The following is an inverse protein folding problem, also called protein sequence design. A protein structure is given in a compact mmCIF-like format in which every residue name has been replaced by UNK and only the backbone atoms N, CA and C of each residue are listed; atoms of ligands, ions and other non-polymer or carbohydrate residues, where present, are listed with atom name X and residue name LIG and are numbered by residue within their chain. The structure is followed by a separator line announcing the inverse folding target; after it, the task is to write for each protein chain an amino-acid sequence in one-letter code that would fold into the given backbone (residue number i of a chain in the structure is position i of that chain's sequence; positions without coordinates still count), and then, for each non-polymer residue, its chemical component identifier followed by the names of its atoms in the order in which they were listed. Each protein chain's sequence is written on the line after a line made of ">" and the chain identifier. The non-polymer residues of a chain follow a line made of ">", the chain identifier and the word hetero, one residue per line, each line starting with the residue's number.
data_IF_336779932249
#
_entry.id   IF_336779932249
#
_cell.length_a   1.000
_cell.length_b   1.000
_cell.length_c   1.000
_cell.angle_alpha   90.00
_cell.angle_beta   90.00
_cell.angle_gamma   90.00
#
_symmetry.space_group_name_H-M   'P 1'
#
loop_
_entity.id
_entity.type
_entity.pdbx_description
1 polymer ?
#
# COMPACT_ATOMS: atom_id res chain seq x y z
N UNK A 1 21.87 -33.33 2.30
CA UNK A 1 20.57 -32.32 1.81
C UNK A 1 19.07 -32.95 2.38
N UNK A 2 18.69 -31.49 2.92
CA UNK A 2 17.20 -32.43 3.53
C UNK A 2 15.81 -31.31 2.37
N UNK A 3 14.89 -31.61 2.56
CA UNK A 3 13.93 -31.63 1.51
C UNK A 3 12.71 -31.15 2.29
N UNK A 4 12.45 -30.13 2.78
CA UNK A 4 11.21 -29.95 3.67
C UNK A 4 9.98 -28.70 2.17
N UNK A 5 8.58 -28.95 3.26
CA UNK A 5 7.44 -28.05 3.31
C UNK A 5 7.36 -27.37 4.17
N UNK A 6 7.41 -25.94 3.71
CA UNK A 6 7.32 -24.98 5.03
C UNK A 6 5.48 -24.25 4.82
N UNK A 7 5.00 -24.05 5.72
CA UNK A 7 3.80 -23.34 5.28
C UNK A 7 3.53 -21.73 6.22
N UNK A 8 3.55 -20.81 6.07
CA UNK A 8 3.37 -19.69 6.83
C UNK A 8 2.09 -19.12 7.15
N UNK A 9 1.71 -19.21 8.02
CA UNK A 9 0.19 -18.34 8.24
C UNK A 9 0.40 -16.88 8.99
N UNK A 10 -0.80 -16.33 8.99
CA UNK A 10 -0.83 -15.38 9.47
C UNK A 10 -1.55 -13.96 8.47
N UNK A 11 -0.73 -12.40 8.63
CA UNK A 11 -0.50 -11.76 8.00
C UNK A 11 0.62 -11.91 6.55
N UNK A 12 0.42 -12.51 5.96
CA UNK A 12 1.75 -12.80 5.07
C UNK A 12 1.44 -12.96 3.14
N UNK A 13 -0.43 -12.07 3.25
CA UNK A 13 -0.17 -12.10 1.60
C UNK A 13 -0.42 -10.40 1.46
N UNK A 14 -0.21 -9.78 0.59
CA UNK A 14 0.41 -8.26 0.39
C UNK A 14 1.17 -7.38 1.04
N UNK A 15 2.17 -8.15 2.09
CA UNK A 15 3.02 -7.81 2.62
C UNK A 15 4.35 -7.62 2.27
N UNK A 16 4.49 -7.87 0.95
CA UNK A 16 6.05 -8.57 0.29
C UNK A 16 6.57 -10.34 0.97
N UNK A 17 5.80 -10.69 1.25
CA UNK A 17 6.24 -12.48 1.69
C UNK A 17 6.87 -12.67 0.68
N UNK A 18 6.54 -12.80 -0.52
CA UNK A 18 7.00 -13.91 -1.45
C UNK A 18 8.22 -13.44 -1.81
N UNK A 19 8.46 -12.08 -2.33
CA UNK A 19 10.11 -11.36 -2.75
C UNK A 19 10.96 -11.46 -1.54
N UNK A 20 10.25 -11.32 -0.33
CA UNK A 20 11.35 -11.68 1.66
C UNK A 20 11.87 -13.04 1.19
N UNK A 21 10.67 -14.31 0.94
CA UNK A 21 11.40 -15.56 1.31
C UNK A 21 11.88 -15.75 -0.05
N UNK A 22 12.14 -15.29 -1.44
CA UNK A 22 12.97 -15.32 -2.53
C UNK A 22 14.45 -14.87 -2.23
N UNK A 23 14.29 -13.41 -1.79
CA UNK A 23 15.87 -13.06 -1.21
C UNK A 23 16.12 -13.79 -0.25
N UNK A 24 15.76 -14.51 0.66
CA UNK A 24 15.96 -14.79 1.89
C UNK A 24 16.55 -16.40 1.69
N UNK A 25 15.74 -16.82 0.39
CA UNK A 25 16.48 -18.50 -0.07
C UNK A 25 17.57 -18.25 -1.22
N UNK A 26 17.79 -16.75 -1.85
CA UNK A 26 19.05 -17.31 -2.55
C UNK A 26 20.00 -16.45 -1.42
N UNK A 27 20.06 -15.69 -0.73
CA UNK A 27 21.08 -15.48 0.49
C UNK A 27 21.61 -16.86 1.50
N UNK A 28 20.35 -18.04 1.96
CA UNK A 28 20.52 -19.08 2.26
C UNK A 28 21.23 -20.02 1.31
N UNK A 29 21.23 -19.69 0.08
CA UNK A 29 21.78 -20.84 -1.09
C UNK A 29 20.40 -22.27 -1.06
N UNK A 30 19.12 -21.68 -0.80
CA UNK A 30 17.76 -22.90 -0.84
C UNK A 30 17.77 -22.69 -2.12
N UNK A 31 17.30 -24.19 -3.02
CA UNK A 31 16.46 -24.26 -4.19
C UNK A 31 15.06 -24.37 -4.08
N UNK A 32 14.29 -24.51 -4.41
CA UNK A 32 12.81 -24.70 -4.37
C UNK A 32 11.76 -23.44 -5.01
N UNK A 33 10.61 -23.34 -4.56
CA UNK A 33 9.25 -22.21 -5.00
C UNK A 33 9.03 -21.67 -3.63
N UNK A 34 8.14 -20.43 -4.07
CA UNK A 34 7.07 -20.19 -3.05
C UNK A 34 6.09 -19.82 -3.63
N UNK A 35 5.18 -19.64 -2.74
CA UNK A 35 3.75 -19.36 -3.86
C UNK A 35 2.69 -18.79 -2.32
N UNK A 36 1.77 -18.19 -3.04
CA UNK A 36 0.49 -17.57 -1.86
C UNK A 36 -0.47 -18.81 -2.46
N UNK A 37 -1.50 -19.36 -1.12
CA UNK A 37 -2.54 -19.86 -1.14
C UNK A 37 -4.12 -19.38 -0.05
N UNK A 38 -4.73 -20.02 -0.57
CA UNK A 38 -5.57 -19.28 0.42
C UNK A 38 -5.67 -19.32 1.87
N UNK A 39 -5.00 -20.10 2.76
CA UNK A 39 -4.55 -20.98 3.98
C UNK A 39 -3.17 -20.05 4.56
N UNK A 40 -2.48 -19.30 3.73
CA UNK A 40 -1.25 -18.42 3.67
C UNK A 40 -0.33 -18.56 2.59
N UNK A 41 1.20 -18.70 3.22
CA UNK A 41 2.44 -19.04 1.89
C UNK A 41 2.97 -20.39 2.10
N UNK A 42 2.83 -20.90 0.78
CA UNK A 42 3.77 -22.03 1.34
C UNK A 42 5.21 -21.77 0.20
N UNK A 43 6.11 -22.80 0.61
CA UNK A 43 7.61 -22.87 0.51
C UNK A 43 8.04 -24.43 0.34
N UNK A 44 8.44 -24.54 -0.54
CA UNK A 44 9.02 -26.19 -0.78
C UNK A 44 10.95 -25.83 -0.69
N UNK A 45 11.36 -26.12 -0.21
CA UNK A 45 12.48 -26.04 -0.29
C UNK A 45 13.71 -26.98 0.01
N UNK A 46 15.05 -27.48 -0.67
CA UNK A 46 15.76 -28.11 -0.85
C UNK A 46 17.35 -28.04 -0.64
N UNK A 47 17.96 -27.95 0.44
CA UNK A 47 19.29 -27.20 0.82
C UNK A 47 20.12 -28.49 2.03
N UNK A 48 20.91 -28.24 2.48
CA UNK A 48 21.72 -28.81 3.27
C UNK A 48 21.07 -28.24 4.51
N UNK A 49 20.96 -29.22 6.05
CA UNK A 49 20.05 -29.57 7.12
C UNK A 49 20.65 -27.69 7.46
N UNK A 50 21.50 -27.28 7.76
CA UNK A 50 21.98 -25.99 8.61
C UNK A 50 21.72 -24.87 7.58
N UNK A 51 21.85 -24.60 6.45
CA UNK A 51 21.36 -23.76 5.57
C UNK A 51 19.84 -23.49 5.56
N UNK A 52 18.96 -25.10 5.76
CA UNK A 52 17.94 -25.04 5.70
C UNK A 52 16.87 -24.76 7.31
N UNK A 53 17.90 -24.70 8.17
CA UNK A 53 17.28 -24.03 9.52
C UNK A 53 17.19 -22.45 9.51
N UNK A 54 18.56 -22.24 9.38
CA UNK A 54 18.47 -20.94 9.43
C UNK A 54 18.06 -20.00 8.52
N UNK A 55 17.44 -20.57 7.01
CA UNK A 55 16.48 -20.24 6.16
C UNK A 55 14.82 -20.10 7.16
N UNK A 56 14.92 -20.94 7.56
CA UNK A 56 13.13 -21.22 8.23
C UNK A 56 13.64 -20.50 9.71
N UNK A 57 14.36 -19.96 10.14
CA UNK A 57 14.60 -19.43 11.25
C UNK A 57 14.46 -17.71 10.90
N UNK A 58 14.75 -17.09 9.67
CA UNK A 58 14.96 -16.22 9.00
C UNK A 58 13.06 -15.88 8.87
N UNK A 59 12.30 -16.69 8.02
CA UNK A 59 10.97 -16.44 7.54
C UNK A 59 10.19 -15.92 9.39
N UNK A 60 10.56 -15.55 10.26
CA UNK A 60 10.02 -15.17 10.88
C UNK A 60 10.96 -14.29 11.91
N UNK A 61 12.21 -13.79 11.77
CA UNK A 61 12.72 -13.28 12.46
C UNK A 61 13.25 -11.69 11.95
N UNK A 62 13.48 -12.42 10.32
CA UNK A 62 13.59 -10.86 9.36
C UNK A 62 12.48 -10.22 8.60
N UNK A 63 11.39 -11.15 9.32
CA UNK A 63 9.88 -11.02 8.33
C UNK A 63 9.55 -10.05 7.77
N UNK A 64 9.32 -9.37 6.65
CA UNK A 64 8.98 -7.79 6.46
C UNK A 64 7.99 -7.16 7.57
N UNK A 65 7.96 -5.95 7.57
CA UNK A 65 7.20 -4.87 9.18
C UNK A 65 5.89 -5.08 8.60
N UNK A 66 5.52 -5.17 7.96
CA UNK A 66 4.14 -5.52 7.34
C UNK A 66 3.52 -6.52 7.81
N UNK A 67 4.41 -7.45 7.34
CA UNK A 67 4.17 -9.12 7.91
C UNK A 67 3.58 -9.12 9.22
N UNK A 68 3.04 -10.17 9.36
CA UNK A 68 2.73 -10.73 11.41
C UNK A 68 2.54 -12.06 11.03
N UNK A 69 3.91 -12.79 11.06
CA UNK A 69 4.30 -14.82 11.18
C UNK A 69 3.30 -15.08 12.04
N UNK A 70 2.37 -15.73 12.26
CA UNK A 70 1.56 -16.12 13.62
C UNK A 70 2.14 -17.84 13.55
N UNK A 71 2.78 -18.70 12.69
CA UNK A 71 2.96 -19.73 12.65
C UNK A 71 3.64 -20.06 11.52
N UNK A 72 4.89 -21.08 11.34
CA UNK A 72 6.17 -21.48 10.98
C UNK A 72 5.51 -22.79 11.07
N UNK A 73 5.26 -23.71 9.85
CA UNK A 73 4.75 -25.20 10.13
C UNK A 73 6.24 -26.20 9.18
N UNK A 74 6.90 -26.99 9.60
CA UNK A 74 8.15 -27.51 9.00
C UNK A 74 7.68 -29.00 8.38
N UNK A 75 7.19 -29.32 7.28
CA UNK A 75 7.25 -31.17 6.90
C UNK A 75 8.50 -31.54 6.14
N UNK A 76 8.89 -32.55 6.71
CA UNK A 76 10.49 -33.04 5.79
C UNK A 76 9.36 -33.82 5.08
N UNK A 77 10.05 -33.78 3.84
CA UNK A 77 10.04 -34.62 2.81
C UNK A 77 10.74 -35.88 2.08
N UNK A 78 10.45 -36.70 1.64
CA UNK A 78 11.43 -37.83 1.03
C UNK A 78 12.24 -37.49 0.23
N UNK A 79 13.63 -37.13 0.23
CA UNK A 79 14.60 -37.34 -0.72
C UNK A 79 14.68 -37.62 -2.03
N UNK A 80 13.72 -38.05 -2.39
CA UNK A 80 13.24 -38.85 -3.30
C UNK A 80 11.96 -37.96 -4.16
N UNK A 81 11.98 -37.33 -3.50
CA UNK A 81 10.75 -36.68 -4.22
C UNK A 81 11.15 -35.01 -5.43
N UNK A 82 12.26 -34.79 -4.62
CA UNK A 82 12.84 -34.01 -5.59
C UNK A 82 12.97 -34.00 -6.73
N UNK A 83 12.01 -33.07 -7.46
CA UNK A 83 12.29 -32.99 -8.68
C UNK A 83 13.57 -32.17 -9.61
N UNK A 84 14.59 -32.99 -10.33
CA UNK A 84 15.84 -31.94 -10.91
C UNK A 84 15.71 -31.14 -11.83
N UNK A 85 14.80 -31.31 -11.92
CA UNK A 85 13.86 -29.30 -13.08
C UNK A 85 13.87 -28.34 -12.27
N UNK A 86 13.39 -28.67 -10.41
CA UNK A 86 14.21 -27.87 -9.39
C UNK A 86 15.60 -27.22 -8.59
N UNK A 87 16.06 -27.81 -9.31
CA UNK A 87 17.67 -28.04 -8.73
C UNK A 87 18.67 -27.00 -9.19
N UNK A 88 17.84 -25.87 -10.03
CA UNK A 88 18.48 -24.74 -10.35
C UNK A 88 17.95 -23.47 -9.93
N UNK A 89 18.08 -23.37 -8.26
CA UNK A 89 17.56 -21.91 -8.09
C UNK A 89 16.32 -21.91 -7.00
N UNK A 90 15.93 -20.92 -6.91
CA UNK A 90 14.45 -20.20 -6.05
C UNK A 90 13.27 -19.65 -6.91
N UNK A 91 12.44 -19.89 -7.27
CA UNK A 91 11.54 -18.93 -7.94
C UNK A 91 10.01 -18.69 -7.24
N UNK A 92 9.58 -18.06 -7.78
CA UNK A 92 8.44 -17.52 -7.33
C UNK A 92 7.05 -18.26 -8.39
N UNK A 93 5.97 -19.30 -7.74
CA UNK A 93 5.31 -19.97 -8.65
C UNK A 93 3.81 -19.21 -8.18
N UNK A 94 3.03 -19.68 -9.61
CA UNK A 94 1.85 -19.21 -9.29
C UNK A 94 0.90 -19.58 -7.81
N UNK A 95 0.40 -18.56 -7.81
CA UNK A 95 -0.65 -19.01 -6.62
C UNK A 95 -1.92 -19.89 -6.76
N UNK A 96 -2.12 -20.90 -6.10
CA UNK A 96 -2.84 -22.02 -6.07
C UNK A 96 -4.59 -21.33 -5.13
N UNK A 97 -5.37 -21.72 -5.91
CA UNK A 97 -6.82 -21.53 -5.38
C UNK A 97 -7.55 -22.62 -5.13
N UNK A 98 -6.99 -22.21 -3.47
CA UNK A 98 -7.40 -23.97 -2.40
C UNK A 98 -8.96 -23.24 -1.72
N UNK A 99 -9.78 -24.21 -1.48
CA UNK A 99 -11.04 -24.05 -1.23
C UNK A 99 -11.29 -23.82 0.29
N UNK A 100 -10.34 -23.52 1.09
CA UNK A 100 -9.68 -22.63 2.13
C UNK A 100 -9.38 -21.47 2.32
N UNK A 101 -10.12 -20.46 2.37
CA UNK A 101 -9.43 -19.13 2.53
C UNK A 101 -9.38 -18.60 4.29
N UNK A 102 -8.24 -19.09 4.85
CA UNK A 102 -7.93 -18.65 5.99
C UNK A 102 -7.05 -18.14 6.69
N UNK A 103 -6.08 -17.38 5.38
CA UNK A 103 -5.32 -16.40 5.99
C UNK A 103 -5.84 -14.55 5.94
N UNK A 104 -5.55 -14.09 6.64
CA UNK A 104 -6.00 -12.55 7.27
C UNK A 104 -5.19 -11.41 6.18
N UNK A 105 -6.32 -10.93 5.27
CA UNK A 105 -5.96 -9.51 4.57
C UNK A 105 -5.01 -8.82 4.86
N UNK A 106 -3.92 -8.04 4.56
CA UNK A 106 -3.28 -6.92 5.27
C UNK A 106 -4.31 -5.90 5.04
N UNK A 107 -4.36 -4.53 5.74
CA UNK A 107 -4.37 -3.59 5.96
C UNK A 107 -3.94 -3.29 5.01
N UNK A 108 -4.84 -1.76 4.32
CA UNK A 108 -3.92 -0.68 3.74
C UNK A 108 -3.00 -0.22 4.47
N UNK A 109 -1.23 0.10 3.71
CA UNK A 109 -0.35 0.57 4.15
C UNK A 109 0.06 2.07 4.06
N UNK A 110 0.56 3.28 4.96
CA UNK A 110 0.94 4.13 4.43
C UNK A 110 1.80 4.14 3.25
N UNK A 111 1.79 4.97 2.13
CA UNK A 111 3.46 5.58 1.52
C UNK A 111 4.77 5.36 2.34
N UNK A 112 5.25 4.37 1.82
CA UNK A 112 7.02 4.54 2.05
C UNK A 112 7.84 5.61 2.01
N UNK A 113 8.83 5.61 3.08
CA UNK A 113 9.67 6.89 2.55
C UNK A 113 10.13 6.71 0.95
N UNK A 114 10.93 5.53 0.91
CA UNK A 114 11.30 5.32 -0.93
C UNK A 114 10.31 6.13 -1.55
N UNK A 115 9.05 5.72 -1.16
CA UNK A 115 7.71 6.22 -2.56
C UNK A 115 7.46 7.93 -2.51
N UNK A 116 7.73 8.19 -1.06
CA UNK A 116 7.55 9.82 -0.77
C UNK A 116 9.12 10.17 -1.40
N UNK A 117 10.31 9.78 -1.41
CA UNK A 117 11.03 10.61 -2.52
C UNK A 117 11.18 10.32 -3.87
N UNK A 118 10.34 9.36 -4.10
CA UNK A 118 10.45 9.16 -5.95
C UNK A 118 8.98 10.21 -6.24
N UNK A 119 8.48 10.38 -5.53
CA UNK A 119 6.78 10.93 -5.76
C UNK A 119 7.55 12.80 -5.68
N UNK A 120 8.63 12.78 -4.95
CA UNK A 120 8.85 14.26 -5.14
C UNK A 120 10.48 14.08 -5.89
N UNK A 121 10.48 13.46 -6.36
CA UNK A 121 12.03 13.61 -7.56
C UNK A 121 11.86 13.79 -8.79
N UNK A 122 12.26 14.97 -9.21
CA UNK A 122 12.09 15.24 -10.68
C UNK A 122 12.36 14.63 -11.34
N UNK A 123 13.26 13.62 -11.28
CA UNK A 123 14.25 12.62 -12.50
C UNK A 123 13.03 11.25 -12.38
N UNK A 124 12.64 11.18 -11.33
CA UNK A 124 11.74 9.60 -11.11
C UNK A 124 10.51 9.89 -12.07
N UNK A 125 10.53 8.36 -12.79
CA UNK A 125 9.11 8.73 -14.00
C UNK A 125 7.79 8.53 -12.79
N UNK A 126 8.10 8.42 -11.67
CA UNK A 126 6.43 8.53 -10.71
C UNK A 126 6.56 9.97 -10.46
N UNK A 127 7.56 10.58 -10.35
CA UNK A 127 7.30 12.37 -10.25
C UNK A 127 5.50 13.10 -9.83
N UNK A 128 5.56 13.29 -8.75
CA UNK A 128 4.03 13.79 -8.76
C UNK A 128 2.82 12.53 -9.12
N UNK A 129 3.05 11.21 -9.02
CA UNK A 129 2.12 10.54 -9.56
C UNK A 129 1.15 9.61 -8.20
N UNK A 130 0.14 10.55 -8.37
CA UNK A 130 -0.77 10.37 -7.04
C UNK A 130 -1.17 9.01 -6.26
N UNK A 131 -0.89 8.12 -7.43
CA UNK A 131 -1.55 6.56 -6.58
C UNK A 131 0.30 5.86 -6.56
N UNK A 132 1.23 6.36 -6.41
CA UNK A 132 2.60 5.86 -6.13
C UNK A 132 2.39 4.88 -4.87
N UNK A 133 3.16 3.37 -5.48
CA UNK A 133 3.03 2.45 -3.85
C UNK A 133 4.40 1.74 -4.43
N UNK A 134 4.73 0.62 -4.12
CA UNK A 134 5.34 -0.56 -3.81
C UNK A 134 4.93 -1.64 -3.27
N UNK A 135 6.21 -2.63 -2.98
CA UNK A 135 5.53 -4.05 -2.19
C UNK A 135 5.31 -3.78 -0.87
N UNK A 136 6.00 -2.70 -0.51
CA UNK A 136 6.07 -2.32 1.43
C UNK A 136 5.37 -1.27 1.54
N UNK A 137 4.33 -0.72 0.30
CA UNK A 137 3.24 0.44 0.91
C UNK A 137 2.06 0.27 -0.12
N UNK A 138 1.73 0.74 -0.09
CA UNK A 138 -0.18 1.62 -0.41
C UNK A 138 -1.21 0.66 -0.31
N UNK A 139 -2.08 0.26 -1.19
CA UNK A 139 -3.70 -0.34 -1.00
C UNK A 139 -3.53 -1.78 -1.37
N UNK A 140 -3.93 -2.30 -0.17
CA UNK A 140 -4.24 -4.12 0.28
C UNK A 140 -5.77 -4.16 0.34
N UNK A 141 -6.31 -4.09 1.13
CA UNK A 141 -7.40 -4.46 1.85
C UNK A 141 -8.64 -3.80 1.06
N UNK A 142 -8.50 -2.30 0.62
CA UNK A 142 -9.48 -1.88 0.19
C UNK A 142 -9.41 -2.29 -1.58
N UNK A 143 -8.12 -2.70 -2.10
CA UNK A 143 -8.34 -2.86 -3.31
C UNK A 143 -8.70 -4.37 -3.80
N UNK A 144 -8.28 -5.25 -2.75
CA UNK A 144 -8.47 -6.71 -2.67
C UNK A 144 -10.45 -7.77 -3.13
N UNK A 145 -10.13 -7.81 -4.13
CA UNK A 145 -11.62 -9.10 -3.83
C UNK A 145 -11.39 -10.32 -3.89
N UNK A 146 -10.90 -10.93 -3.91
CA UNK A 146 -10.73 -12.50 -3.70
C UNK A 146 -9.00 -12.71 -2.97
N UNK A 147 -8.91 -13.47 -1.87
CA UNK A 147 -7.66 -14.00 -2.13
C UNK A 147 -7.49 -15.77 -3.10
N UNK A 148 -6.33 -15.48 -3.54
CA UNK A 148 -4.61 -15.70 -3.09
C UNK A 148 -4.92 -13.90 -3.27
N UNK A 149 -3.85 -12.98 -2.48
CA UNK A 149 -3.55 -11.85 -3.00
C UNK A 149 -2.69 -11.87 -4.15
N UNK A 150 -3.35 -11.75 -5.81
CA UNK A 150 -3.12 -11.51 -6.86
C UNK A 150 -3.51 -10.36 -7.31
N UNK A 151 -2.41 -9.37 -8.51
CA UNK A 151 -3.18 -8.34 -9.21
C UNK A 151 -4.55 -8.75 -9.97
N UNK A 152 -4.82 -10.07 -10.38
CA UNK A 152 -6.59 -10.36 -10.54
C UNK A 152 -7.08 -10.66 -9.98
N UNK A 153 -7.01 -10.60 -8.25
CA UNK A 153 -8.09 -10.55 -7.34
C UNK A 153 -7.98 -9.27 -7.00
N UNK A 154 -7.61 -8.13 -7.04
CA UNK A 154 -7.70 -6.77 -6.99
C UNK A 154 -8.51 -6.24 -8.13
N UNK A 155 -8.53 -4.93 -7.97
CA UNK A 155 -9.41 -3.75 -8.54
C UNK A 155 -8.45 -3.39 -9.46
N UNK A 156 -7.14 -3.34 -9.45
CA UNK A 156 -5.85 -3.40 -10.30
C UNK A 156 -6.23 -4.33 -11.76
N UNK A 157 -6.72 -5.36 -11.62
CA UNK A 157 -6.60 -6.15 -12.23
C UNK A 157 -7.05 -5.09 -14.03
N UNK A 158 -8.00 -4.72 -14.08
CA UNK A 158 -8.42 -3.62 -14.75
C UNK A 158 -7.17 -2.19 -15.52
N UNK A 159 -6.40 -2.83 -14.79
CA UNK A 159 -5.05 -1.87 -15.46
C UNK A 159 -3.73 -2.35 -16.11
N UNK A 160 -3.69 -3.19 -17.22
CA UNK A 160 -2.85 -3.41 -17.86
C UNK A 160 -1.22 -2.98 -17.62
N UNK A 161 -0.49 -3.66 -17.18
CA UNK A 161 0.94 -2.73 -16.69
C UNK A 161 1.86 -2.55 -18.26
N UNK A 162 1.90 -0.87 -18.39
CA UNK A 162 3.40 -0.72 -19.05
C UNK A 162 4.66 -2.10 -19.24
N UNK A 163 5.15 -1.63 -20.49
CA UNK A 163 6.29 -2.89 -20.26
C UNK A 163 7.43 -2.05 -19.77
N UNK A 164 7.26 -1.05 -18.97
CA UNK A 164 8.55 -0.63 -17.71
C UNK A 164 7.99 -0.90 -16.72
N UNK A 165 6.46 -0.94 -16.24
CA UNK A 165 5.88 -1.56 -14.40
C UNK A 165 6.03 -3.27 -14.96
N UNK A 166 6.17 -3.98 -16.12
CA UNK A 166 6.01 -5.35 -16.25
C UNK A 166 7.18 -5.81 -15.72
N UNK A 167 8.42 -4.78 -16.37
CA UNK A 167 9.72 -4.85 -16.05
C UNK A 167 10.10 -4.90 -14.81
N UNK A 168 9.37 -3.79 -14.11
CA UNK A 168 9.82 -3.45 -12.47
C UNK A 168 9.28 -4.81 -11.98
N UNK A 169 7.71 -5.51 -12.19
CA UNK A 169 7.19 -6.23 -11.42
C UNK A 169 8.11 -8.07 -11.29
N UNK A 170 8.89 -8.15 -12.13
CA UNK A 170 9.28 -9.35 -12.60
C UNK A 170 11.05 -9.35 -12.25
N UNK A 171 11.31 -8.21 -12.07
CA UNK A 171 12.63 -7.96 -11.54
C UNK A 171 12.89 -8.52 -9.83
N UNK A 172 13.07 -9.50 -9.78
CA UNK A 172 13.89 -9.61 -7.63
C UNK A 172 14.53 -8.88 -7.18
N UNK A 173 15.35 -7.78 -7.94
CA UNK A 173 16.38 -6.88 -7.69
C UNK A 173 15.02 -5.01 -7.12
N UNK A 174 14.34 -5.13 -8.13
CA UNK A 174 13.08 -3.99 -8.12
C UNK A 174 12.49 -3.87 -6.40
N UNK A 175 12.52 -2.43 -6.19
CA UNK A 175 11.41 -2.89 -4.58
C UNK A 175 9.83 -2.66 -5.16
N UNK A 176 9.78 -2.98 -6.61
CA UNK A 176 8.33 -3.55 -6.78
C UNK A 176 8.41 -4.90 -7.47
N UNK A 177 9.18 -5.41 -6.88
CA UNK A 177 9.25 -6.96 -7.65
C UNK A 177 7.31 -7.80 -6.95
N UNK A 178 6.47 -8.17 -7.90
CA UNK A 178 5.31 -8.52 -7.26
C UNK A 178 4.49 -7.42 -6.80
N UNK A 179 4.74 -6.41 -6.03
CA UNK A 179 3.69 -5.39 -6.24
C UNK A 179 2.63 -5.37 -6.81
N UNK A 180 1.20 -5.95 -6.25
CA UNK A 180 0.29 -6.37 -6.91
C UNK A 180 -0.64 -4.57 -7.45
N UNK A 181 -0.52 -3.65 -6.58
CA UNK A 181 -1.15 -2.45 -6.94
C UNK A 181 0.14 -1.06 -7.93
N UNK A 182 1.13 -1.79 -8.17
CA UNK A 182 1.98 -1.32 -9.14
C UNK A 182 1.26 -0.26 -10.21
N UNK A 183 1.67 0.29 -10.40
CA UNK A 183 1.56 1.17 -12.04
C UNK A 183 2.46 2.40 -12.04
N UNK A 184 1.49 3.42 -12.82
CA UNK A 184 2.56 5.00 -13.48
C UNK A 184 1.47 5.26 -14.29
N UNK A 185 1.51 6.46 -14.44
CA UNK A 185 0.81 7.39 -15.39
C UNK A 185 0.48 6.75 -17.08
N UNK A 186 1.35 6.13 -17.37
CA UNK A 186 0.88 5.17 -19.10
C UNK A 186 -0.17 4.25 -18.34
N UNK A 187 -0.15 3.52 -17.44
CA UNK A 187 -0.99 2.13 -17.21
C UNK A 187 -1.84 2.29 -16.13
N UNK A 188 -1.77 3.06 -15.24
CA UNK A 188 -2.53 3.19 -14.13
C UNK A 188 -3.61 4.14 -13.58
N UNK A 189 -3.75 4.29 -12.82
CA UNK A 189 -5.21 4.80 -12.22
C UNK A 189 -5.08 6.60 -12.60
N UNK A 190 -6.20 7.32 -12.47
CA UNK A 190 -5.51 8.85 -12.81
C UNK A 190 -6.59 9.66 -12.03
N UNK A 191 -6.72 10.85 -11.75
CA UNK A 191 -7.40 11.58 -10.89
C UNK A 191 -8.11 11.98 -11.89
N UNK A 192 -9.22 12.59 -11.40
CA UNK A 192 -10.49 13.51 -11.98
C UNK A 192 -11.30 14.46 -11.78
N UNK A 193 -11.43 15.45 -12.31
CA UNK A 193 -11.78 17.08 -11.78
C UNK A 193 -13.12 17.07 -12.16
N UNK A 194 -14.19 17.46 -11.42
CA UNK A 194 -15.58 17.33 -11.63
C UNK A 194 -16.57 18.80 -11.01
N UNK A 195 -16.76 19.65 -11.83
CA UNK A 195 -17.53 20.73 -10.92
C UNK A 195 -18.82 20.86 -10.78
N UNK A 196 -19.11 20.95 -9.48
CA UNK A 196 -20.57 20.65 -8.97
C UNK A 196 -20.79 22.34 -9.62
N UNK A 197 -22.38 22.44 -10.02
CA UNK A 197 -22.85 23.70 -9.91
C UNK A 197 -24.25 23.90 -8.73
N UNK A 198 -24.08 24.74 -8.21
CA UNK A 198 -25.34 24.57 -6.92
C UNK A 198 -24.92 23.27 -6.02
N UNK A 199 -24.28 22.92 -5.63
CA UNK A 199 -24.39 21.95 -4.81
C UNK A 199 -24.87 20.39 -5.68
N UNK A 200 -25.43 20.15 -6.74
CA UNK A 200 -25.89 19.41 -7.24
C UNK A 200 -25.10 18.61 -8.11
N UNK A 201 -24.22 17.64 -7.64
CA UNK A 201 -24.05 16.65 -8.61
C UNK A 201 -24.16 16.73 -9.94
N UNK A 202 -23.83 17.16 -10.82
CA UNK A 202 -24.01 17.57 -12.23
C UNK A 202 -24.29 16.38 -12.92
N UNK A 203 -26.29 15.91 -12.89
CA UNK A 203 -26.54 15.22 -14.06
C UNK A 203 -26.71 16.12 -15.71
N UNK A 204 -26.43 17.46 -15.68
CA UNK A 204 -26.75 17.92 -17.01
C UNK A 204 -24.97 18.85 -17.04
N UNK A 205 -24.02 18.88 -16.10
CA UNK A 205 -22.58 19.79 -16.77
C UNK A 205 -22.57 18.95 -18.02
N UNK A 206 -22.57 19.68 -19.63
CA UNK A 206 -21.79 19.44 -20.45
C UNK A 206 -20.20 19.53 -20.35
N UNK A 207 -19.84 19.77 -19.36
CA UNK A 207 -18.10 19.87 -18.71
C UNK A 207 -17.64 18.60 -19.23
N UNK A 208 -17.09 18.01 -19.85
CA UNK A 208 -16.03 16.95 -20.15
C UNK A 208 -14.87 16.95 -18.69
N UNK A 209 -15.25 16.23 -17.68
CA UNK A 209 -14.25 15.82 -16.66
C UNK A 209 -12.70 15.91 -17.22
N UNK A 210 -11.97 17.29 -16.02
CA UNK A 210 -10.59 17.27 -16.95
C UNK A 210 -9.86 15.84 -16.60
N UNK A 211 -9.39 15.00 -17.09
CA UNK A 211 -8.67 13.66 -16.49
C UNK A 211 -7.00 13.83 -16.67
N UNK A 212 -6.40 13.69 -15.26
CA UNK A 212 -5.04 14.11 -14.93
C UNK A 212 -4.04 12.55 -15.63
N UNK A 213 -3.96 12.48 -17.24
CA UNK A 213 -3.80 11.19 -17.48
C UNK A 213 -1.77 11.50 -17.54
N UNK A 214 -1.41 12.81 -17.70
CA UNK A 214 -0.06 13.32 -17.53
C UNK A 214 0.15 13.66 -16.38
N UNK A 215 1.59 14.35 -16.00
CA UNK A 215 1.59 14.85 -15.02
C UNK A 215 1.83 16.05 -14.93
N UNK A 216 1.50 16.66 -16.00
CA UNK A 216 0.95 17.92 -16.26
C UNK A 216 -0.63 18.15 -15.94
N UNK A 217 -0.97 17.48 -16.49
CA UNK A 217 -2.72 17.34 -16.25
C UNK A 217 -3.45 17.48 -14.89
N UNK A 218 -2.35 16.01 -14.30
CA UNK A 218 -2.30 15.92 -12.75
C UNK A 218 -2.15 17.17 -12.04
N UNK A 219 -0.95 17.68 -12.09
CA UNK A 219 -0.55 18.70 -11.35
C UNK A 219 -1.55 19.87 -11.52
N UNK A 220 -2.02 20.00 -12.85
CA UNK A 220 -3.23 21.25 -13.18
C UNK A 220 -4.28 20.94 -12.28
N UNK A 221 -4.90 19.98 -12.27
CA UNK A 221 -6.30 18.96 -11.02
C UNK A 221 -5.65 19.51 -9.91
N UNK A 222 -4.42 19.26 -9.49
CA UNK A 222 -3.92 19.44 -7.71
C UNK A 222 -3.96 20.80 -7.56
N UNK A 223 -3.51 22.18 -8.32
CA UNK A 223 -3.00 23.34 -8.28
C UNK A 223 -4.79 24.03 -8.31
N UNK A 224 -5.50 23.76 -9.21
CA UNK A 224 -7.24 24.08 -9.10
C UNK A 224 -7.45 23.40 -7.78
N UNK A 225 -7.37 22.00 -7.26
CA UNK A 225 -7.70 21.77 -5.88
C UNK A 225 -7.84 22.96 -4.56
N UNK A 226 -5.88 23.48 -4.80
CA UNK A 226 -5.35 23.96 -3.96
C UNK A 226 -6.02 25.18 -3.66
N UNK A 227 -6.16 26.03 -5.04
CA UNK A 227 -6.80 27.38 -5.19
C UNK A 227 -8.42 27.33 -4.77
N UNK A 228 -9.23 26.58 -5.04
CA UNK A 228 -10.68 26.88 -4.47
C UNK A 228 -10.49 25.92 -2.84
N UNK A 229 -9.64 25.55 -1.93
CA UNK A 229 -9.70 25.46 -0.81
C UNK A 229 -9.10 26.60 -0.20
N UNK A 230 -7.96 27.49 -0.84
CA UNK A 230 -7.24 28.11 -0.25
C UNK A 230 -8.45 29.65 -0.57
N UNK A 231 -9.14 29.55 -1.25
CA UNK A 231 -10.44 30.81 -1.54
C UNK A 231 -11.69 30.23 -0.42
N UNK A 232 -11.62 29.48 0.25
CA UNK A 232 -12.69 28.95 1.55
C UNK A 232 -13.67 28.15 0.58
N UNK A 233 -13.18 27.36 -0.30
CA UNK A 233 -14.02 26.52 -0.90
C UNK A 233 -14.47 24.72 0.02
N UNK A 234 -15.11 23.97 -0.48
CA UNK A 234 -15.20 23.10 0.37
C UNK A 234 -14.81 21.82 -1.25
N UNK A 235 -14.25 21.06 -1.09
CA UNK A 235 -13.90 19.95 -2.03
C UNK A 235 -13.52 18.42 -1.22
N UNK A 236 -14.96 17.25 -2.73
CA UNK A 236 -15.33 16.48 -2.31
C UNK A 236 -14.55 15.42 -2.86
N UNK A 237 -13.09 14.96 -2.23
CA UNK A 237 -11.85 13.97 -2.69
C UNK A 237 -12.74 12.25 -2.96
N UNK A 238 -12.98 12.16 -3.46
CA UNK A 238 -12.96 10.31 -3.74
C UNK A 238 -11.51 9.90 -3.51
N UNK A 239 -11.63 8.88 -2.50
CA UNK A 239 -10.46 8.05 -1.68
C UNK A 239 -10.72 7.00 -2.71
N UNK A 240 -9.71 6.24 -1.96
CA UNK A 240 -9.64 4.08 -1.93
C UNK A 240 -11.06 3.68 -1.64
N UNK A 241 -11.32 4.13 0.12
CA UNK A 241 -12.54 3.67 0.93
C UNK A 241 -13.48 3.82 0.51
N UNK A 242 -13.47 5.64 -0.41
CA UNK A 242 -15.16 6.63 -0.10
C UNK A 242 -14.60 7.91 -0.31
N UNK A 243 -15.87 8.80 -0.24
CA UNK A 243 -15.61 10.53 -0.24
C UNK A 243 -15.03 11.02 0.91
N UNK A 244 -14.00 12.06 0.81
CA UNK A 244 -13.35 12.64 2.20
C UNK A 244 -13.85 14.14 1.70
N UNK A 245 -14.85 15.06 2.86
CA UNK A 245 -14.68 16.31 2.59
C UNK A 245 -14.04 17.19 2.79
N UNK A 246 -13.10 17.88 1.64
CA UNK A 246 -12.12 18.61 2.55
C UNK A 246 -11.98 20.35 3.19
N UNK A 247 -11.87 21.09 3.48
CA UNK A 247 -11.74 22.30 3.35
C UNK A 247 -10.31 23.09 4.47
N UNK A 248 -9.95 24.24 4.13
CA UNK A 248 -8.97 24.67 4.78
C UNK A 248 -9.26 24.42 6.10
N UNK A 249 -8.81 24.32 6.94
CA UNK A 249 -8.85 24.16 8.67
C UNK A 249 -8.83 25.64 9.07
N UNK A 250 -7.97 26.13 8.77
CA UNK A 250 -7.48 27.61 9.59
C UNK A 250 -8.30 29.07 8.88
N UNK A 251 -9.55 28.21 7.66
CA UNK A 251 -10.58 29.43 7.68
C UNK A 251 -11.65 29.15 8.37
N UNK A 252 -12.19 29.92 9.37
CA UNK A 252 -13.48 29.53 10.06
C UNK A 252 -14.71 29.78 9.33
N UNK A 253 -14.67 30.66 8.28
CA UNK A 253 -16.23 30.33 8.02
C UNK A 253 -16.13 29.09 6.86
N UNK A 254 -15.18 28.80 5.99
CA UNK A 254 -15.26 27.23 5.15
C UNK A 254 -15.38 26.23 6.44
N UNK A 255 -14.81 25.88 7.14
CA UNK A 255 -15.35 25.12 8.56
C UNK A 255 -16.73 25.37 9.16
N UNK A 256 -17.23 26.28 9.39
CA UNK A 256 -18.54 26.48 9.37
C UNK A 256 -19.52 26.03 8.81
N UNK A 257 -19.52 26.05 7.47
CA UNK A 257 -20.14 26.27 5.92
C UNK A 257 -19.79 24.32 6.11
N UNK A 258 -19.02 23.47 6.01
CA UNK A 258 -18.77 22.27 6.18
C UNK A 258 -19.70 21.61 6.99
N UNK A 259 -19.43 22.34 8.52
CA UNK A 259 -20.08 21.93 9.44
C UNK A 259 -21.91 21.56 9.29
N UNK A 260 -21.98 23.40 8.74
CA UNK A 260 -23.42 23.13 8.43
C UNK A 260 -24.32 21.88 7.33
N UNK A 261 -23.04 21.91 6.08
CA UNK A 261 -23.53 20.92 5.12
C UNK A 261 -23.35 19.46 5.73
N UNK A 262 -22.78 19.14 6.32
CA UNK A 262 -22.77 17.78 7.04
C UNK A 262 -23.51 17.45 8.25
N UNK A 263 -24.78 18.85 8.89
CA UNK A 263 -25.37 18.74 9.99
C UNK A 263 -24.36 18.00 11.43
N UNK A 264 -23.05 18.45 11.08
CA UNK A 264 -22.28 17.77 12.60
C UNK A 264 -22.09 19.01 12.93
N UNK A 265 -22.49 19.45 14.19
CA UNK A 265 -22.18 20.62 14.91
C UNK A 265 -20.93 19.99 16.38
N UNK A 266 -21.09 19.19 16.64
CA UNK A 266 -20.33 18.83 17.82
C UNK A 266 -19.13 17.80 17.58
N UNK A 267 -18.99 17.18 16.48
CA UNK A 267 -18.36 16.17 15.94
C UNK A 267 -17.11 16.61 15.66
N UNK A 268 -15.81 16.37 16.53
CA UNK A 268 -14.39 16.65 15.67
C UNK A 268 -14.48 16.33 14.71
N UNK A 269 -13.40 17.12 13.41
CA UNK A 269 -12.99 16.84 11.94
C UNK A 269 -11.77 16.80 12.42
N UNK A 270 -11.10 15.57 11.41
CA UNK A 270 -9.94 15.76 11.37
C UNK A 270 -9.38 16.27 10.73
N UNK A 271 -8.22 16.51 10.69
CA UNK A 271 -7.00 17.64 10.37
C UNK A 271 -5.53 17.09 9.74
N UNK A 272 -5.46 16.89 8.41
CA UNK A 272 -4.15 16.58 7.57
C UNK A 272 -2.98 17.99 7.98
N UNK A 273 -2.04 17.43 8.35
CA UNK A 273 -0.68 18.10 8.54
C UNK A 273 0.29 17.99 7.24
N UNK A 274 1.32 19.11 7.03
CA UNK A 274 2.12 18.49 6.52
C UNK A 274 3.22 17.97 6.75
N UNK A 275 3.61 17.91 8.31
CA UNK A 275 4.61 17.50 9.10
C UNK A 275 4.42 17.26 10.63
N UNK A 276 5.27 16.08 10.86
CA UNK A 276 4.82 16.12 12.46
C UNK A 276 5.39 17.60 13.43
N UNK A 277 6.34 18.32 12.94
CA UNK A 277 6.96 19.65 13.13
C UNK A 277 5.60 20.61 13.07
N UNK A 278 4.91 20.66 12.02
CA UNK A 278 3.76 21.44 12.22
C UNK A 278 2.95 21.03 13.07
N UNK A 279 2.22 19.67 13.40
CA UNK A 279 1.90 18.99 14.34
C UNK A 279 2.35 19.82 15.76
N UNK A 280 3.25 19.41 16.01
CA UNK A 280 3.70 19.61 17.02
C UNK A 280 3.43 21.46 17.46
N UNK A 281 3.92 22.59 16.67
CA UNK A 281 3.45 23.46 16.61
C UNK A 281 1.30 23.80 17.15
N UNK A 282 1.06 23.19 16.80
CA UNK A 282 -0.50 22.85 16.98
C UNK A 282 -1.21 22.26 17.99
N UNK A 283 0.24 21.29 18.61
CA UNK A 283 -0.57 19.98 19.47
C UNK A 283 0.22 19.21 20.00
N UNK A 284 0.17 19.25 21.75
CA UNK A 284 1.23 18.46 22.61
C UNK A 284 1.52 16.95 21.82
N UNK A 285 1.96 16.60 21.51
CA UNK A 285 2.73 15.02 21.23
C UNK A 285 3.54 14.08 22.26
N UNK A 286 3.60 13.39 22.67
CA UNK A 286 3.93 12.23 23.17
C UNK A 286 4.75 11.43 22.37
N UNK A 287 5.94 10.33 22.77
CA UNK A 287 6.31 9.38 21.82
C UNK A 287 5.34 8.29 21.23
N UNK A 288 4.46 7.60 22.10
CA UNK A 288 3.92 6.75 21.45
C UNK A 288 2.76 7.66 20.40
N UNK A 289 2.62 8.66 20.58
CA UNK A 289 1.67 9.53 19.42
C UNK A 289 2.10 9.87 18.58
N UNK A 290 3.55 9.63 18.50
CA UNK A 290 4.32 10.28 17.36
C UNK A 290 4.91 9.11 16.36
N UNK A 291 4.88 7.67 17.44
CA UNK A 291 5.33 6.70 16.61
C UNK A 291 3.84 6.44 15.53
N UNK A 292 2.54 6.09 16.40
CA UNK A 292 1.70 6.28 16.03
C UNK A 292 0.93 7.29 14.19
N UNK A 293 1.62 8.33 14.41
CA UNK A 293 1.38 9.55 13.45
C UNK A 293 2.50 9.30 12.04
N UNK A 294 3.80 8.64 12.87
CA UNK A 294 5.04 8.43 11.54
C UNK A 294 4.95 6.65 11.38
N UNK A 295 4.20 6.17 11.87
CA UNK A 295 4.26 4.62 11.49
C UNK A 295 3.02 4.10 10.13
N UNK A 296 3.83 3.04 9.66
CA UNK A 296 3.37 2.26 8.49
C UNK A 296 1.56 2.02 8.75
N UNK A 297 0.89 2.69 9.58
CA UNK A 297 -0.53 2.22 9.52
C UNK A 297 -0.91 4.06 9.74
N UNK A 298 -0.32 5.04 10.17
CA UNK A 298 -0.60 6.38 10.24
C UNK A 298 -2.29 6.71 10.81
N UNK A 299 -2.53 6.36 11.70
CA UNK A 299 -4.37 6.29 12.23
C UNK A 299 -4.38 7.49 12.24
N UNK A 300 -5.70 8.14 12.41
CA UNK A 300 -6.32 9.40 13.24
C UNK A 300 -6.10 9.35 14.74
N UNK A 301 -5.19 10.10 15.00
CA UNK A 301 -4.45 10.39 16.42
C UNK A 301 -5.35 11.40 17.33
N UNK A 302 -6.07 11.46 18.37
CA UNK A 302 -6.70 12.49 19.25
C UNK A 302 -5.18 13.25 19.78
N UNK A 303 -4.78 14.48 19.95
CA UNK A 303 -4.36 14.81 20.38
C UNK A 303 -4.63 16.42 21.57
N UNK A 304 -4.04 16.78 22.70
CA UNK A 304 -4.39 17.86 23.24
C UNK A 304 -3.60 18.87 22.34
N UNK A 305 -4.64 20.24 21.94
CA UNK A 305 -4.20 21.18 21.21
C UNK A 305 -3.54 22.42 22.17
N UNK A 306 -2.42 22.87 21.68
CA UNK A 306 -1.96 23.77 22.25
C UNK A 306 -2.58 24.97 22.41
N UNK A 307 -2.79 25.79 23.61
CA UNK A 307 -3.48 27.16 24.24
C UNK A 307 -2.27 28.19 23.53
N UNK A 308 -3.43 29.41 22.95
CA UNK A 308 -2.32 30.66 22.61
C UNK A 308 -1.62 31.22 23.95
N UNK A 309 -1.29 30.74 24.88
CA UNK A 309 -0.74 30.98 26.11
C UNK A 309 0.66 30.28 26.49
N UNK A 310 0.59 29.23 25.79
CA UNK A 310 1.71 28.29 26.09
C UNK A 310 3.29 28.73 25.42
N UNK A 311 3.40 29.85 24.76
CA UNK A 311 4.61 30.34 23.60
C UNK A 311 5.55 30.98 24.68
#
# INVERSE_FOLDING_TARGET
>A
MRHAHIHVTGIVQGVGMRPFVYREAMAHGICGWVLNAGDGVHIEAHAPADALDAFVAALSEHAPTAARVEHVEVVDLAANGWDDANEHGFRIVASQDQTAHTTLVSPDIATCDDCLRELFDPADRRYHYPFINCTNCGPRFTIIRSLPYDRAATSMDCFSMCPKCAAEYVDPLDRRFHAQPDACFDCGPHITWRETVNGNACGNSSATPAVGTTREASDAIIERCVELLASGGIVAIKGLGGFHLACDAANEQAVAELRRRKRRSNKPLAVMVRSLADTERLCHIDDAERDLLAGSIRPIVLLRRRTVSED
#
